data_IF_659477059934
#
_entry.id   IF_659477059934
#
_cell.length_a   1.000
_cell.length_b   1.000
_cell.length_c   1.000
_cell.angle_alpha   90.00
_cell.angle_beta   90.00
_cell.angle_gamma   90.00
#
_symmetry.space_group_name_H-M   'P 1'
#
loop_
_entity.id
_entity.type
_entity.pdbx_description
1 polymer ?
#
# COMPACT_ATOMS: atom_id res chain seq x y z
N UNK A 1 -12.16 -15.57 1.48
CA UNK A 1 -10.79 -14.64 1.54
C UNK A 1 -10.09 -15.40 2.52
N UNK A 2 -11.04 -15.49 3.77
CA UNK A 2 -10.62 -16.16 5.36
C UNK A 2 -9.44 -17.27 5.18
N UNK A 3 -9.79 -18.03 3.97
CA UNK A 3 -9.16 -19.52 4.49
C UNK A 3 -7.48 -18.92 3.51
N UNK A 4 -7.44 -17.92 2.72
CA UNK A 4 -6.22 -17.47 2.38
C UNK A 4 -5.55 -16.67 3.49
N UNK A 5 -6.18 -15.61 4.00
CA UNK A 5 -5.46 -14.80 4.88
C UNK A 5 -5.56 -16.12 6.22
N UNK A 6 -6.04 -16.77 6.24
CA UNK A 6 -5.34 -17.72 7.90
C UNK A 6 -4.38 -18.53 7.15
N UNK A 7 -4.28 -19.01 5.87
CA UNK A 7 -2.79 -19.74 5.50
C UNK A 7 -1.89 -19.41 5.58
N UNK A 8 -1.63 -17.67 4.73
CA UNK A 8 -1.07 -16.57 5.29
C UNK A 8 -0.16 -16.25 6.25
N UNK A 9 -1.40 -16.36 7.25
CA UNK A 9 -0.61 -15.85 8.31
C UNK A 9 0.11 -16.91 9.19
N UNK A 10 -0.43 -18.31 8.88
CA UNK A 10 0.21 -19.85 9.31
C UNK A 10 1.79 -19.98 8.76
N UNK A 11 1.78 -19.50 7.78
CA UNK A 11 2.92 -20.12 6.72
C UNK A 11 3.98 -18.74 6.70
N UNK A 12 3.64 -17.68 7.44
CA UNK A 12 4.75 -16.75 7.58
C UNK A 12 4.55 -15.54 6.66
N UNK A 13 3.44 -15.40 5.73
CA UNK A 13 3.69 -14.83 4.19
C UNK A 13 3.12 -13.03 5.03
N UNK A 14 2.15 -13.03 5.83
CA UNK A 14 1.29 -12.12 6.25
C UNK A 14 0.90 -12.33 7.48
N UNK A 15 0.78 -10.88 8.78
CA UNK A 15 0.63 -10.75 10.08
C UNK A 15 0.00 -9.64 10.30
N UNK A 16 -0.95 -9.21 10.72
CA UNK A 16 -1.11 -8.05 11.32
C UNK A 16 -0.14 -7.28 11.66
N UNK A 17 -0.21 -5.75 11.70
CA UNK A 17 1.01 -4.86 12.11
C UNK A 17 0.63 -4.56 13.63
N UNK A 18 1.58 -4.58 14.38
CA UNK A 18 1.41 -4.40 15.48
C UNK A 18 0.85 -5.52 16.59
N UNK A 19 0.33 -6.46 16.13
CA UNK A 19 -0.52 -7.70 16.42
C UNK A 19 -0.65 -8.22 18.33
N UNK A 20 0.71 -8.24 18.64
CA UNK A 20 1.53 -8.23 19.79
C UNK A 20 0.00 -7.41 20.89
N UNK A 21 0.08 -6.21 20.58
CA UNK A 21 -0.64 -4.90 20.99
C UNK A 21 -2.41 -4.84 20.37
N UNK A 22 -2.77 -5.99 19.96
CA UNK A 22 -4.04 -6.27 19.48
C UNK A 22 -4.49 -5.55 18.02
N UNK A 23 -3.53 -5.45 17.00
CA UNK A 23 -3.01 -5.16 16.05
C UNK A 23 -3.54 -3.65 15.40
N UNK A 24 -3.44 -3.27 14.50
CA UNK A 24 -4.22 -2.13 13.72
C UNK A 24 -5.00 -2.87 12.54
N UNK A 25 -6.01 -2.38 12.52
CA UNK A 25 -7.41 -2.56 11.49
C UNK A 25 -6.63 -2.21 9.81
N UNK A 26 -6.64 -3.16 8.93
CA UNK A 26 -6.02 -2.63 7.43
C UNK A 26 -4.62 -2.46 7.51
N UNK A 27 -3.95 -2.93 8.43
CA UNK A 27 -2.37 -2.47 8.41
C UNK A 27 -1.45 -4.00 8.51
N UNK A 28 -0.71 -4.23 7.85
CA UNK A 28 0.25 -5.47 7.59
C UNK A 28 1.30 -5.48 7.44
N UNK A 29 1.71 -6.16 8.05
CA UNK A 29 3.26 -6.88 7.85
C UNK A 29 3.88 -8.21 7.47
N UNK A 30 4.67 -7.84 6.74
CA UNK A 30 5.45 -8.99 5.63
C UNK A 30 6.20 -10.07 6.66
N UNK A 31 6.20 -11.26 6.72
CA UNK A 31 6.46 -12.25 7.05
C UNK A 31 7.51 -12.70 6.62
N UNK A 32 8.41 -13.63 6.83
CA UNK A 32 9.88 -14.08 5.64
C UNK A 32 9.53 -14.41 4.01
N UNK A 33 8.02 -15.23 4.53
CA UNK A 33 7.80 -15.69 2.84
C UNK A 33 7.02 -14.53 1.99
N UNK A 34 6.59 -13.94 2.96
CA UNK A 34 5.78 -12.73 2.65
C UNK A 34 6.51 -11.59 1.49
N UNK A 35 7.69 -10.99 2.63
CA UNK A 35 8.61 -10.41 1.89
C UNK A 35 9.36 -10.73 0.85
N UNK A 36 9.92 -11.85 0.29
CA UNK A 36 10.31 -12.37 -0.50
C UNK A 36 9.50 -12.69 -2.16
N UNK A 37 8.02 -12.73 -1.70
CA UNK A 37 6.72 -12.77 -2.62
C UNK A 37 7.12 -11.30 -3.09
N UNK A 38 6.83 -10.56 -2.33
CA UNK A 38 6.68 -8.54 -2.53
C UNK A 38 8.23 -8.41 -3.14
N UNK A 39 8.81 -8.80 -3.21
CA UNK A 39 10.21 -8.80 -3.52
C UNK A 39 10.35 -9.14 -5.11
N UNK A 40 9.90 -10.34 -5.49
CA UNK A 40 9.75 -10.91 -6.50
C UNK A 40 8.68 -10.32 -7.51
N UNK A 41 7.34 -10.21 -7.21
CA UNK A 41 6.40 -9.27 -7.95
C UNK A 41 6.90 -7.81 -8.69
N UNK A 42 7.64 -7.38 -7.66
CA UNK A 42 7.91 -5.86 -7.53
C UNK A 42 9.08 -6.62 -9.01
N UNK A 43 10.65 -6.56 -8.89
CA UNK A 43 10.78 -7.19 -9.87
C UNK A 43 10.71 -7.55 -10.90
N UNK A 44 9.63 -8.76 -11.37
CA UNK A 44 8.63 -9.20 -12.06
C UNK A 44 8.07 -7.80 -13.25
N UNK A 45 7.47 -7.23 -12.01
CA UNK A 45 6.84 -5.55 -12.81
C UNK A 45 7.66 -4.85 -13.32
N UNK A 46 8.60 -4.68 -12.44
CA UNK A 46 9.82 -3.51 -13.05
C UNK A 46 10.74 -4.08 -14.28
N UNK A 47 11.15 -5.34 -14.70
CA UNK A 47 11.07 -6.01 -16.00
C UNK A 47 10.57 -5.93 -17.10
N UNK A 48 9.35 -6.27 -16.84
CA UNK A 48 8.18 -6.09 -17.61
C UNK A 48 7.56 -4.78 -18.23
N UNK A 49 8.16 -3.80 -17.06
CA UNK A 49 7.33 -2.46 -17.53
C UNK A 49 8.41 -1.61 -18.32
N UNK A 50 9.61 -1.92 -17.10
CA UNK A 50 10.81 -0.73 -17.66
C UNK A 50 11.91 -1.58 -18.50
N UNK A 51 12.04 -2.46 -18.09
CA UNK A 51 13.61 -3.07 -18.73
C UNK A 51 13.52 -3.88 -19.97
N UNK A 52 12.15 -4.26 -20.21
CA UNK A 52 11.98 -4.91 -21.86
C UNK A 52 11.17 -4.13 -22.84
N UNK A 53 10.77 -3.18 -22.08
CA UNK A 53 10.39 -1.47 -23.13
C UNK A 53 10.82 -0.91 -23.68
N UNK A 54 11.21 -0.44 -24.80
CA UNK A 54 12.05 1.06 -25.33
C UNK A 54 11.60 1.93 -25.39
N UNK A 55 10.54 2.07 -25.01
CA UNK A 55 9.66 3.88 -24.44
C UNK A 55 9.67 4.15 -22.94
N UNK A 56 10.07 3.34 -22.04
CA UNK A 56 10.14 3.26 -20.86
C UNK A 56 11.17 3.66 -20.27
N UNK A 57 11.39 4.57 -19.04
CA UNK A 57 12.45 4.71 -18.18
C UNK A 57 12.01 4.81 -16.84
N UNK A 58 13.01 4.18 -16.03
CA UNK A 58 12.64 4.26 -14.32
C UNK A 58 12.98 5.74 -13.74
N UNK A 59 12.52 6.09 -13.16
CA UNK A 59 12.39 7.42 -11.75
C UNK A 59 11.93 6.90 -10.76
N UNK A 60 13.55 6.90 -9.81
CA UNK A 60 13.00 7.33 -8.26
C UNK A 60 13.06 8.94 -7.12
N UNK A 61 11.75 8.80 -7.74
CA UNK A 61 11.72 9.97 -6.65
C UNK A 61 11.63 9.88 -5.60
N UNK A 62 12.20 11.12 -4.73
CA UNK A 62 12.46 11.48 -3.46
C UNK A 62 10.36 11.53 -2.60
N UNK A 63 10.15 10.96 -1.43
CA UNK A 63 8.95 11.13 -0.88
C UNK A 63 8.47 12.40 -0.71
N UNK A 64 10.18 13.63 0.34
CA UNK A 64 10.13 14.65 0.61
C UNK A 64 10.19 15.69 -0.46
N UNK A 65 9.63 16.42 -0.63
CA UNK A 65 9.37 17.44 -1.86
C UNK A 65 9.46 18.68 -1.71
N UNK A 66 9.47 19.54 -2.56
CA UNK A 66 9.21 20.87 -2.22
C UNK A 66 7.42 21.33 -2.10
N UNK A 67 6.97 22.20 -1.19
CA UNK A 67 5.71 22.18 -1.32
C UNK A 67 5.00 22.47 -2.75
N UNK A 68 5.39 23.56 -3.05
CA UNK A 68 5.24 24.13 -4.89
C UNK A 68 4.54 22.59 -5.56
N UNK A 69 5.30 21.47 -5.70
CA UNK A 69 4.37 20.17 -6.34
C UNK A 69 3.57 20.02 -5.79
N UNK A 70 3.90 20.20 -4.55
CA UNK A 70 1.81 19.88 -4.59
C UNK A 70 1.33 20.48 -4.87
N UNK A 71 1.46 22.24 -4.78
CA UNK A 71 0.41 23.03 -5.32
C UNK A 71 0.20 23.12 -6.78
N UNK A 72 1.19 22.48 -7.89
CA UNK A 72 1.11 22.84 -9.10
C UNK A 72 0.83 21.36 -9.65
N UNK A 73 0.36 20.18 -9.08
CA UNK A 73 -0.76 19.00 -9.03
C UNK A 73 -1.70 19.13 -8.50
N UNK A 74 -2.07 19.88 -7.89
CA UNK A 74 -3.52 20.48 -7.22
C UNK A 74 -4.09 20.04 -6.16
N UNK A 75 -2.70 19.21 -5.38
CA UNK A 75 -3.04 17.88 -4.03
C UNK A 75 -3.54 18.54 -3.28
N UNK A 76 -2.60 20.63 -3.20
CA UNK A 76 -3.52 20.65 -1.79
C UNK A 76 -4.91 21.64 -1.84
N UNK A 77 -5.11 21.80 -2.92
CA UNK A 77 -6.75 22.55 -3.19
C UNK A 77 -7.84 21.14 -3.58
N UNK A 78 -7.27 20.12 -3.09
CA UNK A 78 -8.27 18.98 -3.45
C UNK A 78 -7.75 17.95 -2.13
N UNK A 79 -7.49 18.18 -1.31
CA UNK A 79 -6.83 17.13 -0.38
C UNK A 79 -8.15 16.83 0.61
N UNK A 80 -9.23 16.97 0.20
CA UNK A 80 -10.57 17.11 1.39
C UNK A 80 -11.52 15.57 0.84
N UNK A 81 -10.96 14.63 1.50
CA UNK A 81 -12.03 13.41 1.18
C UNK A 81 -13.38 14.14 2.19
N UNK A 82 -14.59 14.25 1.35
CA UNK A 82 -15.73 13.80 2.27
C UNK A 82 -16.25 12.85 2.79
N UNK A 83 -15.87 12.94 4.17
CA UNK A 83 -16.54 11.87 4.94
C UNK A 83 -17.94 12.06 4.99
N UNK A 84 -18.78 10.66 5.03
CA UNK A 84 -20.03 11.11 4.81
C UNK A 84 -20.60 10.02 5.77
N UNK A 85 -21.53 10.15 7.06
CA UNK A 85 -21.93 9.92 8.41
C UNK A 85 -22.92 9.02 8.26
N UNK A 86 -23.34 7.89 8.69
CA UNK A 86 -24.92 7.55 8.70
C UNK A 86 -25.58 7.81 9.64
N UNK A 87 -26.74 8.38 9.51
CA UNK A 87 -27.71 9.34 10.28
C UNK A 87 -28.25 8.03 11.68
N UNK A 88 -28.56 6.96 11.26
CA UNK A 88 -28.80 5.57 12.23
C UNK A 88 -27.67 5.00 12.93
N UNK A 89 -26.81 5.13 12.17
CA UNK A 89 -25.79 4.02 13.04
C UNK A 89 -24.70 4.85 13.94
N UNK A 90 -23.69 6.33 13.36
CA UNK A 90 -23.39 7.09 13.15
C UNK A 90 -21.68 6.47 12.43
N UNK A 91 -22.02 5.69 12.05
CA UNK A 91 -20.64 4.87 10.84
C UNK A 91 -20.01 5.96 10.19
N UNK A 92 -18.83 6.55 9.84
CA UNK A 92 -18.42 7.19 8.70
C UNK A 92 -17.58 6.20 7.90
N UNK A 93 -18.20 6.72 6.39
CA UNK A 93 -17.68 6.11 5.28
C UNK A 93 -16.63 6.92 4.60
#
# INVERSE_FOLDING_TARGET
MDKVLSLSKRRGFVFQSSEIYGGLGSTWDYGPLGVELKRNVKEAWWRSVILERDDMVGLDAAILMHPQVWVASGHVENFSDPLVECKDCNRRY
#
